data_IF_056080042908
#
_entry.id   IF_056080042908
#
_cell.length_a   1.000
_cell.length_b   1.000
_cell.length_c   1.000
_cell.angle_alpha   90.00
_cell.angle_beta   90.00
_cell.angle_gamma   90.00
#
_symmetry.space_group_name_H-M   'P 1'
#
loop_
_entity.id
_entity.type
_entity.pdbx_description
1 polymer ?
#
# COMPACT_ATOMS: atom_id res chain seq x y z
N UNK A 1 16.87 -9.70 9.19
CA UNK A 1 15.36 -10.21 8.61
C UNK A 1 14.79 -11.15 7.61
N UNK A 2 14.19 -11.96 8.40
CA UNK A 2 13.54 -13.26 7.38
C UNK A 2 12.71 -12.70 6.28
N UNK A 3 12.75 -13.01 5.35
CA UNK A 3 12.04 -12.82 3.84
C UNK A 3 10.57 -12.74 4.37
N UNK A 4 9.93 -13.86 5.02
CA UNK A 4 9.15 -13.89 5.10
C UNK A 4 8.55 -12.60 6.52
N UNK A 5 9.23 -12.57 7.32
CA UNK A 5 9.04 -11.58 8.40
C UNK A 5 8.76 -9.68 7.10
N UNK A 6 9.51 -9.52 6.52
CA UNK A 6 9.46 -8.60 5.61
C UNK A 6 8.29 -8.41 4.84
N UNK A 7 7.83 -9.62 4.26
CA UNK A 7 6.72 -10.01 3.36
C UNK A 7 5.71 -9.39 4.25
N UNK A 8 5.57 -9.85 5.60
CA UNK A 8 4.45 -9.50 6.51
C UNK A 8 4.22 -8.03 6.87
N UNK A 9 5.73 -7.36 6.67
CA UNK A 9 5.89 -6.29 6.85
C UNK A 9 4.81 -5.20 6.14
N UNK A 10 5.32 -5.52 4.53
CA UNK A 10 5.25 -5.01 3.57
C UNK A 10 3.62 -5.20 3.48
N UNK A 11 2.84 -6.26 3.70
CA UNK A 11 1.27 -6.85 3.71
C UNK A 11 0.57 -5.44 4.44
N UNK A 12 1.13 -5.14 5.91
CA UNK A 12 0.63 -4.58 6.95
C UNK A 12 0.54 -2.81 6.08
N UNK A 13 2.15 -2.83 5.54
CA UNK A 13 1.75 -1.33 4.87
C UNK A 13 1.12 -1.15 3.77
N UNK A 14 1.35 -1.90 3.21
CA UNK A 14 -0.04 -2.15 1.65
C UNK A 14 -1.43 -1.85 2.08
N UNK A 15 -1.81 -2.99 3.29
CA UNK A 15 -3.53 -2.79 3.75
C UNK A 15 -3.35 -1.27 4.02
N UNK A 16 -2.52 -1.01 4.85
CA UNK A 16 -2.84 0.46 5.66
C UNK A 16 -3.13 1.71 4.49
N UNK A 17 -2.66 1.64 3.99
CA UNK A 17 -2.52 2.11 2.35
C UNK A 17 -3.09 2.68 2.20
N UNK A 18 -4.02 1.44 1.49
CA UNK A 18 -5.16 1.20 0.67
C UNK A 18 -6.20 1.75 1.53
N UNK A 19 -6.54 1.46 3.28
CA UNK A 19 -7.34 1.48 3.91
C UNK A 19 -7.42 2.92 4.28
N UNK A 20 -6.20 3.88 4.26
CA UNK A 20 -6.20 5.11 4.21
C UNK A 20 -6.43 5.77 3.09
N UNK A 21 -6.32 5.29 1.85
CA UNK A 21 -6.39 5.87 0.39
C UNK A 21 -8.38 6.18 0.37
N UNK A 22 -8.83 4.76 0.35
CA UNK A 22 -10.37 4.64 0.28
C UNK A 22 -11.16 5.42 1.24
N UNK A 23 -10.99 5.24 3.19
CA UNK A 23 -11.32 6.65 3.80
C UNK A 23 -11.28 7.99 3.13
N UNK A 24 -10.36 8.30 3.00
CA UNK A 24 -10.58 9.73 2.19
C UNK A 24 -10.96 9.82 0.93
N UNK A 25 -11.15 8.62 -0.03
CA UNK A 25 -11.85 8.88 -1.27
C UNK A 25 -13.19 8.98 -0.87
N UNK A 26 -14.05 7.94 0.39
CA UNK A 26 -15.54 8.42 0.62
C UNK A 26 -15.42 9.78 1.12
N UNK A 27 -14.55 10.34 1.99
CA UNK A 27 -14.89 11.74 2.53
C UNK A 27 -14.66 12.91 1.13
N UNK A 28 -14.15 12.74 0.39
CA UNK A 28 -14.33 13.72 -0.75
C UNK A 28 -16.09 13.68 -1.56
N UNK A 29 -16.41 12.91 -1.11
CA UNK A 29 -18.45 12.92 -1.06
C UNK A 29 -18.84 13.27 -0.23
N UNK A 30 -18.67 13.50 0.92
CA UNK A 30 -19.05 14.50 2.36
C UNK A 30 -19.18 15.75 2.79
N UNK A 31 -19.51 16.20 3.76
CA UNK A 31 -19.49 17.31 4.37
C UNK A 31 -18.09 18.17 4.92
N UNK A 32 -17.29 17.08 4.82
CA UNK A 32 -15.85 17.82 5.14
C UNK A 32 -15.01 17.55 3.80
N UNK A 33 -14.81 18.06 2.58
CA UNK A 33 -13.82 17.12 1.88
C UNK A 33 -12.73 17.15 1.98
N UNK A 34 -12.09 16.37 1.41
CA UNK A 34 -10.35 16.51 1.60
C UNK A 34 -10.16 16.86 0.09
N UNK A 35 -8.98 17.78 0.38
CA UNK A 35 -8.85 17.91 -1.11
C UNK A 35 -7.93 17.22 -2.24
N UNK A 36 -7.97 17.45 -3.28
CA UNK A 36 -7.75 16.84 -4.83
C UNK A 36 -6.01 16.15 -4.41
N UNK A 37 -5.28 17.45 -3.66
CA UNK A 37 -3.96 16.91 -3.58
C UNK A 37 -3.89 16.13 -2.61
N UNK A 38 -4.40 16.13 -1.67
CA UNK A 38 -4.68 15.59 -0.22
C UNK A 38 -4.43 13.88 -0.73
N UNK A 39 -5.76 13.38 -1.96
CA UNK A 39 -6.30 12.50 -2.16
C UNK A 39 -5.07 11.91 -3.11
N UNK A 40 -4.47 12.75 -4.00
CA UNK A 40 -3.68 12.58 -5.13
C UNK A 40 -2.23 11.70 -3.79
N UNK A 41 -1.75 12.23 -2.90
CA UNK A 41 -1.09 12.02 -2.35
C UNK A 41 -1.01 10.27 -1.95
N UNK A 42 -2.08 10.36 -1.27
CA UNK A 42 -2.33 9.02 -0.86
C UNK A 42 -2.58 8.29 -1.62
N UNK A 43 -3.06 8.46 -3.24
CA UNK A 43 -2.96 7.14 -3.88
C UNK A 43 -1.33 6.96 -4.25
N UNK A 44 -0.61 7.88 -4.26
CA UNK A 44 1.42 7.94 -4.77
C UNK A 44 1.55 6.75 -3.22
N UNK A 45 1.11 7.09 -2.37
CA UNK A 45 1.44 6.00 -1.07
C UNK A 45 1.01 4.29 -1.50
N UNK A 46 -0.02 4.63 -1.49
CA UNK A 46 -0.72 3.18 -1.87
C UNK A 46 0.12 2.35 -2.88
N UNK A 47 0.13 3.19 -3.96
CA UNK A 47 1.22 2.61 -5.42
C UNK A 47 2.37 2.14 -5.01
N UNK A 48 3.15 2.73 -4.09
CA UNK A 48 4.51 2.78 -3.61
C UNK A 48 4.10 1.64 -2.81
N UNK A 49 3.50 1.25 -2.01
CA UNK A 49 3.37 0.19 -0.90
C UNK A 49 2.81 -0.96 -1.53
N UNK A 50 2.14 -0.83 -2.76
CA UNK A 50 1.48 -1.99 -3.35
C UNK A 50 2.83 -2.33 -4.16
N UNK A 51 2.92 -1.87 -5.09
CA UNK A 51 5.18 -1.74 -5.34
C UNK A 51 5.83 -2.92 -4.88
N UNK A 52 6.58 -2.24 -3.55
CA UNK A 52 7.01 -2.66 -2.67
C UNK A 52 6.76 -4.45 -2.46
N UNK A 53 5.72 -4.26 -2.18
CA UNK A 53 4.56 -5.89 -1.53
C UNK A 53 5.02 -6.80 -2.87
N UNK A 54 5.12 -6.25 -3.99
CA UNK A 54 4.87 -7.11 -5.06
C UNK A 54 6.03 -7.68 -5.24
N UNK A 55 7.23 -6.73 -5.47
CA UNK A 55 8.50 -6.65 -5.52
C UNK A 55 9.09 -8.18 -4.84
N UNK A 56 8.60 -8.33 -3.38
CA UNK A 56 9.36 -8.80 -2.62
C UNK A 56 8.46 -10.07 -2.18
N UNK A 57 7.64 -9.83 -2.75
CA UNK A 57 6.58 -11.52 -3.38
C UNK A 57 7.15 -12.00 -4.69
N UNK A 58 8.08 -11.35 -5.86
CA UNK A 58 8.45 -11.87 -6.62
C UNK A 58 9.60 -12.73 -6.03
N UNK A 59 10.37 -11.74 -5.42
CA UNK A 59 11.94 -12.16 -4.94
C UNK A 59 11.82 -13.68 -4.01
N UNK A 60 10.59 -13.55 -3.13
CA UNK A 60 10.61 -14.33 -2.22
C UNK A 60 10.35 -15.93 -3.40
N UNK A 61 9.08 -16.34 -4.28
CA UNK A 61 9.10 -16.57 -5.41
C UNK A 61 10.12 -17.38 -6.27
N UNK A 62 11.17 -16.33 -6.55
CA UNK A 62 12.44 -16.47 -7.61
C UNK A 62 13.39 -17.28 -6.46
N UNK A 63 13.52 -17.19 -5.08
CA UNK A 63 14.77 -17.99 -4.47
C UNK A 63 13.65 -19.37 -3.79
N UNK A 64 12.42 -19.60 -4.02
CA UNK A 64 11.93 -20.83 -3.75
C UNK A 64 11.80 -21.97 -4.67
N UNK A 65 12.47 -21.45 -5.89
CA UNK A 65 12.29 -21.95 -7.51
C UNK A 65 13.95 -22.98 -7.04
N UNK A 66 15.22 -21.91 -6.60
CA UNK A 66 16.16 -22.67 -6.46
C UNK A 66 16.44 -23.73 -5.08
#
# INVERSE_FOLDING_TARGET
MSASRRIEELRAEARYARERYDLYRAKTYGLRPTTLARLRELERMREGADARLRRALEEDRAHGLD
#
